data_IF_071707246572
#
_entry.id   IF_071707246572
#
_cell.length_a   1.000
_cell.length_b   1.000
_cell.length_c   1.000
_cell.angle_alpha   90.00
_cell.angle_beta   90.00
_cell.angle_gamma   90.00
#
_symmetry.space_group_name_H-M   'P 1'
#
loop_
_entity.id
_entity.type
_entity.pdbx_description
1 polymer ?
#
# COMPACT_ATOMS: atom_id res chain seq x y z
N UNK A 1 1.80 -58.41 32.36
CA UNK A 1 2.14 -57.06 32.18
C UNK A 1 2.00 -56.14 33.27
N UNK A 2 3.15 -55.38 33.76
CA UNK A 2 3.20 -54.57 34.48
C UNK A 2 2.30 -53.43 34.21
N UNK A 3 1.66 -52.45 35.33
CA UNK A 3 0.67 -51.30 35.26
C UNK A 3 1.69 -50.19 34.85
N UNK A 4 3.33 -50.44 35.14
CA UNK A 4 4.13 -49.47 33.98
C UNK A 4 4.22 -49.27 32.87
N UNK A 5 3.53 -50.08 31.64
CA UNK A 5 3.78 -50.94 30.61
C UNK A 5 2.82 -50.32 29.92
N UNK A 6 1.49 -50.04 30.64
CA UNK A 6 0.31 -49.30 30.20
C UNK A 6 0.73 -47.84 30.39
N UNK A 7 1.13 -47.66 31.07
CA UNK A 7 1.49 -45.42 31.40
C UNK A 7 2.30 -45.53 30.42
N UNK A 8 3.16 -46.02 30.03
CA UNK A 8 4.56 -45.04 28.62
C UNK A 8 3.51 -45.11 27.11
N UNK A 9 2.73 -46.32 26.85
CA UNK A 9 1.80 -46.26 25.86
C UNK A 9 0.75 -45.07 26.07
N UNK A 10 0.51 -44.67 26.74
CA UNK A 10 -0.33 -43.31 26.82
C UNK A 10 0.16 -42.16 27.18
N UNK A 11 1.10 -41.86 27.73
CA UNK A 11 2.07 -40.91 27.21
C UNK A 11 2.13 -40.48 25.66
N UNK A 12 2.34 -41.96 25.06
CA UNK A 12 3.16 -41.50 23.34
C UNK A 12 2.14 -40.98 22.71
N UNK A 13 0.89 -41.24 23.00
CA UNK A 13 -0.10 -40.68 21.81
C UNK A 13 -0.73 -39.59 22.33
N UNK A 14 -0.05 -39.02 23.09
CA UNK A 14 -0.75 -37.43 23.33
C UNK A 14 0.29 -36.04 22.77
N UNK A 15 0.82 -36.41 21.93
CA UNK A 15 2.17 -35.69 21.24
C UNK A 15 1.64 -35.13 20.00
N UNK A 16 0.88 -35.80 19.42
CA UNK A 16 0.54 -35.45 18.00
C UNK A 16 -0.87 -34.92 17.46
N UNK A 17 -1.29 -33.48 18.27
CA UNK A 17 -1.79 -32.48 17.51
C UNK A 17 -1.31 -32.47 16.27
N UNK A 18 -2.11 -32.31 15.46
CA UNK A 18 -1.07 -31.52 14.25
C UNK A 18 -1.33 -30.36 14.47
N UNK A 19 -0.36 -29.54 14.76
CA UNK A 19 -0.04 -27.93 14.44
C UNK A 19 -0.93 -27.45 13.57
N UNK A 20 -1.78 -26.99 13.30
CA UNK A 20 -2.71 -26.16 12.66
C UNK A 20 -1.89 -24.71 11.76
N UNK A 21 -1.97 -24.95 10.81
CA UNK A 21 -1.02 -23.50 10.04
C UNK A 21 -1.83 -22.66 10.51
N UNK A 22 -0.93 -21.45 11.19
CA UNK A 22 -1.18 -20.14 11.61
C UNK A 22 -1.38 -19.80 10.88
N UNK A 23 -2.50 -18.98 10.22
CA UNK A 23 -2.30 -17.54 9.23
C UNK A 23 -2.21 -16.40 9.10
N UNK A 24 -1.11 -15.90 8.95
CA UNK A 24 -0.85 -14.56 9.81
C UNK A 24 -1.30 -13.30 9.12
N UNK A 25 -1.66 -13.45 7.76
CA UNK A 25 -1.50 -12.02 6.93
C UNK A 25 -2.41 -13.20 5.52
N UNK A 26 -3.46 -12.21 4.61
CA UNK A 26 -4.26 -12.48 3.69
C UNK A 26 -4.17 -11.30 3.44
N UNK A 27 -3.64 -11.19 2.01
CA UNK A 27 -3.61 -9.46 1.52
C UNK A 27 -3.72 -9.65 0.16
N UNK A 28 -4.82 -8.64 -0.29
CA UNK A 28 -5.49 -7.76 0.26
C UNK A 28 -6.62 -8.00 1.20
N UNK A 29 -7.19 -7.58 2.17
CA UNK A 29 -8.16 -8.06 3.37
C UNK A 29 -9.20 -8.24 2.98
N UNK A 30 -9.88 -7.87 1.71
CA UNK A 30 -10.99 -8.20 1.01
C UNK A 30 -10.87 -7.72 -0.84
N UNK A 31 -11.97 -8.07 -1.22
CA UNK A 31 -12.20 -7.47 -2.94
C UNK A 31 -13.41 -7.39 -2.81
N UNK A 32 -13.84 -6.76 -3.85
CA UNK A 32 -15.05 -6.24 -4.32
C UNK A 32 -15.90 -7.31 -5.72
N UNK A 33 -16.67 -7.37 -5.97
CA UNK A 33 -17.43 -8.01 -6.81
C UNK A 33 -17.82 -7.12 -7.99
N UNK A 34 -17.60 -6.88 -9.03
CA UNK A 34 -17.84 -6.52 -10.67
C UNK A 34 -17.05 -5.34 -10.55
N UNK A 35 -15.61 -5.90 -10.03
CA UNK A 35 -14.49 -4.76 -11.10
C UNK A 35 -14.45 -5.46 -12.15
N UNK A 36 -13.97 -4.02 -12.80
CA UNK A 36 -13.27 -4.31 -14.57
C UNK A 36 -12.56 -5.47 -14.31
N UNK A 37 -11.15 -5.22 -13.76
CA UNK A 37 -10.39 -6.27 -14.39
C UNK A 37 -10.99 -7.89 -13.43
N UNK A 38 -11.35 -8.85 -13.76
CA UNK A 38 -11.93 -9.41 -12.95
C UNK A 38 -10.95 -10.86 -12.17
N UNK A 39 -9.42 -10.36 -12.34
CA UNK A 39 -8.01 -10.87 -11.69
C UNK A 39 -7.85 -10.09 -10.24
N UNK A 40 -7.32 -11.48 -9.33
CA UNK A 40 -7.50 -11.23 -8.48
C UNK A 40 -6.36 -11.80 -7.57
N UNK A 41 -5.24 -11.44 -7.31
CA UNK A 41 -3.95 -12.62 -6.44
C UNK A 41 -3.96 -12.02 -5.09
N UNK A 42 -4.25 -13.33 -3.86
CA UNK A 42 -4.55 -13.24 -3.05
C UNK A 42 -2.54 -13.64 -2.59
N UNK A 43 -1.85 -13.02 -1.76
CA UNK A 43 -0.96 -13.04 -1.00
C UNK A 43 -1.36 -13.54 0.48
N UNK A 44 -0.98 -14.89 0.76
CA UNK A 44 -1.01 -15.52 2.09
C UNK A 44 -0.22 -15.46 2.78
N UNK A 45 0.52 -15.42 4.22
CA UNK A 45 1.65 -15.41 4.72
C UNK A 45 1.00 -16.18 6.60
N UNK A 46 1.81 -17.32 6.60
CA UNK A 46 1.39 -18.00 7.65
C UNK A 46 2.49 -19.29 7.57
N UNK A 47 3.16 -19.95 8.99
CA UNK A 47 3.89 -20.90 8.77
C UNK A 47 3.56 -22.12 8.08
N UNK A 48 4.18 -22.18 7.27
CA UNK A 48 4.61 -23.53 6.09
C UNK A 48 3.32 -23.50 5.50
N UNK A 49 2.40 -22.23 5.18
CA UNK A 49 1.47 -22.27 4.22
C UNK A 49 1.77 -22.76 2.84
N UNK A 50 2.91 -22.33 2.25
CA UNK A 50 3.37 -22.70 1.03
C UNK A 50 3.50 -23.94 0.89
N UNK A 51 3.62 -24.70 1.54
CA UNK A 51 3.47 -26.08 1.84
C UNK A 51 1.86 -26.80 1.04
N UNK A 52 1.06 -25.85 1.07
CA UNK A 52 -0.57 -26.34 0.99
C UNK A 52 -0.55 -26.25 -0.38
N UNK A 53 -2.36 -26.72 -0.28
CA UNK A 53 -2.56 -26.49 -1.57
C UNK A 53 -4.22 -25.71 -1.41
N UNK A 54 -4.13 -24.09 -1.38
CA UNK A 54 -5.83 -24.04 -1.29
C UNK A 54 -6.87 -24.45 -2.28
N UNK A 55 -8.09 -24.58 -1.46
CA UNK A 55 -9.19 -25.08 -2.06
C UNK A 55 -10.30 -23.65 -1.56
N UNK A 56 -10.97 -23.56 -3.18
CA UNK A 56 -11.86 -22.73 -2.76
C UNK A 56 -13.33 -22.75 -3.47
N UNK A 57 -14.46 -23.40 -3.05
CA UNK A 57 -15.52 -23.53 -3.29
C UNK A 57 -16.62 -22.35 -3.22
N UNK A 58 -16.72 -21.29 -4.31
CA UNK A 58 -17.66 -20.23 -4.16
C UNK A 58 -18.18 -19.89 -5.71
N UNK A 59 -19.61 -20.07 -6.20
CA UNK A 59 -20.03 -19.50 -7.08
C UNK A 59 -19.10 -18.55 -8.27
N UNK A 60 -18.75 -18.01 -8.58
CA UNK A 60 -18.28 -17.41 -9.75
C UNK A 60 -17.28 -16.57 -9.12
N UNK A 61 -16.14 -17.62 -8.44
CA UNK A 61 -14.27 -17.73 -8.15
C UNK A 61 -14.32 -18.41 -8.82
N UNK A 62 -12.77 -18.97 -9.25
CA UNK A 62 -12.19 -19.90 -9.70
C UNK A 62 -10.84 -19.41 -9.23
N UNK A 63 -9.82 -20.58 -9.31
CA UNK A 63 -8.31 -20.71 -8.81
C UNK A 63 -7.49 -20.49 -10.25
N UNK A 64 -7.15 -19.70 -10.80
CA UNK A 64 -6.12 -20.02 -11.73
C UNK A 64 -5.29 -20.28 -12.09
N UNK A 65 -4.12 -20.26 -10.80
CA UNK A 65 -2.89 -20.49 -10.52
C UNK A 65 -2.68 -20.21 -8.96
N UNK A 66 -1.85 -21.31 -8.89
CA UNK A 66 -1.56 -21.51 -7.40
C UNK A 66 0.18 -20.86 -7.84
N UNK A 67 0.96 -20.08 -6.90
CA UNK A 67 2.47 -19.75 -6.61
C UNK A 67 2.82 -19.99 -5.38
N UNK A 68 3.93 -21.22 -5.18
CA UNK A 68 4.97 -21.33 -4.17
C UNK A 68 6.37 -20.01 -4.39
N UNK A 69 5.92 -19.51 -3.01
CA UNK A 69 7.24 -18.46 -2.84
C UNK A 69 8.56 -19.46 -2.39
N UNK A 70 9.82 -18.62 -2.54
CA UNK A 70 10.89 -18.63 -2.60
C UNK A 70 11.02 -19.23 -0.86
N UNK A 71 10.15 -18.63 0.14
CA UNK A 71 9.60 -18.89 1.46
C UNK A 71 8.49 -19.41 1.66
N UNK A 72 8.67 -20.97 2.38
CA UNK A 72 7.52 -21.84 2.72
C UNK A 72 6.22 -21.13 2.90
N UNK A 73 6.39 -19.86 3.84
CA UNK A 73 6.18 -19.20 4.80
C UNK A 73 5.09 -18.35 4.07
N UNK A 74 4.57 -18.33 2.43
CA UNK A 74 3.57 -17.70 1.73
C UNK A 74 3.88 -18.64 0.49
N UNK A 75 1.99 -17.79 0.24
CA UNK A 75 1.49 -18.87 -0.71
C UNK A 75 0.69 -17.57 -1.48
N UNK A 76 1.09 -17.24 -2.93
CA UNK A 76 -0.06 -16.67 -3.88
C UNK A 76 -0.93 -17.26 -4.04
N UNK A 77 -2.05 -16.38 -4.49
CA UNK A 77 -3.50 -17.31 -4.97
C UNK A 77 -3.79 -16.48 -6.15
N UNK A 78 -3.74 -16.69 -7.59
CA UNK A 78 -4.29 -15.78 -8.56
C UNK A 78 -5.83 -16.74 -8.40
N UNK A 79 -7.11 -15.83 -8.74
CA UNK A 79 -8.07 -15.75 -8.79
C UNK A 79 -8.69 -15.46 -9.95
N UNK A 80 -9.65 -16.06 -10.43
CA UNK A 80 -10.77 -15.23 -11.37
C UNK A 80 -12.36 -14.99 -11.27
N UNK A 81 -12.67 -13.79 -10.44
CA UNK A 81 -13.92 -13.65 -9.77
C UNK A 81 -14.78 -13.11 -11.06
N UNK A 82 -15.81 -13.92 -11.71
CA UNK A 82 -16.39 -14.05 -12.37
C UNK A 82 -17.64 -12.62 -12.49
N UNK A 83 -18.30 -11.70 -13.03
CA UNK A 83 -19.29 -11.14 -13.27
C UNK A 83 -20.49 -11.70 -12.54
N UNK A 84 -20.60 -12.58 -12.55
CA UNK A 84 -21.75 -13.10 -11.77
C UNK A 84 -21.70 -13.76 -10.57
N UNK A 85 -20.23 -13.79 -9.92
CA UNK A 85 -20.18 -13.69 -8.90
C UNK A 85 -20.99 -12.99 -7.89
N UNK A 86 -21.68 -13.30 -6.29
CA UNK A 86 -22.22 -12.82 -5.88
C UNK A 86 -21.45 -11.88 -4.29
N UNK A 87 -21.68 -11.12 -3.96
CA UNK A 87 -21.23 -10.42 -2.34
C UNK A 87 -20.94 -11.46 -1.38
N UNK A 88 -20.21 -11.86 -0.89
CA UNK A 88 -20.35 -12.83 0.82
C UNK A 88 -19.37 -13.06 1.03
N UNK A 89 -18.80 -14.07 1.59
CA UNK A 89 -17.69 -14.53 2.44
C UNK A 89 -17.43 -16.02 1.61
N UNK A 90 -16.36 -16.34 1.16
CA UNK A 90 -15.38 -17.22 0.72
C UNK A 90 -14.73 -17.94 1.69
N UNK A 91 -14.62 -19.34 1.58
CA UNK A 91 -13.57 -20.01 2.59
C UNK A 91 -12.70 -20.26 1.65
N UNK A 92 -11.57 -19.80 2.46
CA UNK A 92 -10.55 -20.64 1.89
C UNK A 92 -9.47 -21.77 2.26
N UNK A 93 -9.83 -23.10 2.18
CA UNK A 93 -8.94 -23.94 2.87
C UNK A 93 -7.74 -24.08 2.50
N UNK A 94 -6.91 -24.60 3.35
CA UNK A 94 -5.17 -24.74 2.77
C UNK A 94 -5.36 -26.45 3.42
N UNK A 95 -4.89 -27.54 2.29
CA UNK A 95 -4.81 -28.96 2.44
C UNK A 95 -3.59 -29.64 1.98
N UNK A 96 -2.90 -30.10 3.23
CA UNK A 96 -1.82 -30.75 2.98
C UNK A 96 -2.11 -32.38 2.79
N UNK A 97 -1.61 -32.94 2.11
CA UNK A 97 -1.91 -34.48 1.82
C UNK A 97 -3.39 -34.97 2.13
N UNK A 98 -4.07 -34.13 0.86
CA UNK A 98 -6.06 -34.16 1.78
C UNK A 98 -6.48 -34.06 2.67
N UNK A 99 -5.56 -33.61 4.03
CA UNK A 99 -6.73 -32.93 4.80
C UNK A 99 -6.60 -31.70 4.93
N UNK A 100 -8.09 -30.78 5.43
CA UNK A 100 -7.41 -29.22 5.36
C UNK A 100 -6.69 -29.34 6.97
N UNK A 101 -5.71 -28.40 6.83
CA UNK A 101 -4.42 -28.21 8.20
C UNK A 101 -4.99 -26.42 8.49
N UNK A 102 -5.56 -25.61 7.91
CA UNK A 102 -5.83 -24.50 7.89
C UNK A 102 -7.12 -23.68 6.97
N UNK A 103 -7.40 -22.87 7.57
CA UNK A 103 -8.75 -22.21 6.89
C UNK A 103 -9.17 -20.68 7.14
N UNK A 104 -9.11 -19.55 6.23
CA UNK A 104 -9.49 -18.59 6.86
C UNK A 104 -10.80 -17.98 5.49
N UNK A 105 -11.86 -17.27 6.22
CA UNK A 105 -12.61 -16.13 5.61
C UNK A 105 -12.13 -15.13 5.10
N UNK A 106 -12.60 -15.08 3.70
CA UNK A 106 -12.32 -14.09 2.65
C UNK A 106 -13.68 -13.16 2.03
N UNK A 107 -13.19 -12.06 1.99
CA UNK A 107 -14.95 -11.00 2.14
C UNK A 107 -14.79 -10.71 0.35
N UNK A 108 -15.62 -11.02 0.12
CA UNK A 108 -16.03 -10.64 -1.59
C UNK A 108 -17.25 -9.33 -0.85
N UNK A 109 -17.60 -8.05 -1.38
CA UNK A 109 -17.75 -7.14 -0.93
C UNK A 109 -18.47 -6.60 -1.80
N UNK A 110 -19.28 -6.19 -2.24
CA UNK A 110 -20.59 -5.34 -3.36
C UNK A 110 -19.54 -3.79 -3.49
N UNK A 111 -19.83 -3.79 -4.56
CA UNK A 111 -18.90 -2.34 -5.14
C UNK A 111 -20.41 -1.76 -5.30
N UNK A 112 -19.89 0.02 -4.72
CA UNK A 112 -20.67 1.08 -5.05
C UNK A 112 -20.80 1.02 -6.80
N UNK A 113 -21.61 1.77 -7.07
CA UNK A 113 -22.22 1.23 -8.54
C UNK A 113 -21.75 2.40 -9.07
N UNK A 114 -21.28 3.27 -8.58
CA UNK A 114 -20.72 4.76 -9.41
C UNK A 114 -19.16 4.62 -8.61
N UNK A 115 -18.77 3.64 -8.05
CA UNK A 115 -17.69 3.26 -7.83
C UNK A 115 -16.04 3.63 -8.64
N UNK A 116 -16.41 3.17 -10.22
CA UNK A 116 -15.86 3.85 -11.67
C UNK A 116 -15.90 4.66 -12.52
N UNK A 117 -16.96 5.50 -11.78
CA UNK A 117 -17.32 7.12 -12.00
C UNK A 117 -16.95 8.05 -11.20
N UNK A 118 -16.00 7.51 -10.50
CA UNK A 118 -15.77 8.57 -9.04
C UNK A 118 -14.52 9.54 -9.91
N UNK A 119 -14.79 10.81 -9.62
CA UNK A 119 -14.52 12.33 -9.97
C UNK A 119 -13.19 12.34 -9.24
N UNK A 120 -11.61 11.92 -9.57
CA UNK A 120 -10.79 12.67 -9.08
C UNK A 120 -10.69 14.26 -8.95
N UNK A 121 -9.69 14.66 -8.70
CA UNK A 121 -9.09 16.09 -8.05
C UNK A 121 -8.86 16.71 -9.61
N UNK A 122 -9.32 17.75 -9.58
CA UNK A 122 -8.68 18.81 -11.18
C UNK A 122 -8.42 20.00 -11.17
N UNK A 123 -7.85 20.84 -11.95
CA UNK A 123 -7.85 22.10 -12.05
C UNK A 123 -8.76 22.78 -11.32
N UNK A 124 -10.16 22.96 -10.91
CA UNK A 124 -11.06 23.66 -10.18
C UNK A 124 -10.99 23.36 -8.36
N UNK A 125 -10.22 22.10 -8.58
CA UNK A 125 -9.79 21.83 -6.85
C UNK A 125 -8.69 22.96 -6.12
N UNK A 126 -8.69 22.96 -5.18
CA UNK A 126 -8.01 24.05 -4.07
C UNK A 126 -7.59 23.41 -3.09
N UNK A 127 -6.02 22.36 -3.05
CA UNK A 127 -5.59 21.21 -2.00
C UNK A 127 -5.16 21.66 -0.59
N UNK A 128 -5.33 20.97 0.35
CA UNK A 128 -5.06 21.46 1.42
C UNK A 128 -4.48 20.35 2.13
N UNK A 129 -3.19 20.40 2.19
CA UNK A 129 -1.71 19.67 2.53
C UNK A 129 -1.62 19.52 4.00
N UNK A 130 -1.98 18.51 4.42
CA UNK A 130 -1.97 18.32 5.88
C UNK A 130 -0.76 17.29 6.21
N UNK A 131 -0.21 17.61 7.29
CA UNK A 131 0.71 16.86 8.31
C UNK A 131 -0.37 16.30 9.72
N UNK A 132 -0.60 15.16 9.37
CA UNK A 132 -1.66 14.75 10.98
C UNK A 132 -0.61 15.22 11.99
N UNK A 133 0.07 14.44 12.11
CA UNK A 133 0.80 14.53 13.48
C UNK A 133 0.93 16.48 14.22
N UNK A 134 1.36 16.83 13.03
CA UNK A 134 1.25 18.81 13.04
C UNK A 134 0.02 19.44 13.03
N UNK A 135 -0.83 18.93 13.00
CA UNK A 135 -2.02 19.42 12.40
C UNK A 135 -3.17 20.04 13.73
N UNK A 136 -3.84 18.86 14.31
CA UNK A 136 -4.33 18.96 15.39
C UNK A 136 -4.53 17.24 16.36
N UNK A 137 -4.25 17.46 17.45
CA UNK A 137 -4.79 16.23 18.42
C UNK A 137 -6.39 15.82 18.92
N UNK A 138 -6.89 15.40 18.09
CA UNK A 138 -8.54 14.90 18.67
C UNK A 138 -8.69 14.31 19.57
N UNK A 139 -7.70 13.42 19.72
CA UNK A 139 -7.65 12.25 20.92
C UNK A 139 -6.18 12.04 21.29
N UNK A 140 -6.30 12.60 21.91
CA UNK A 140 -4.90 12.26 23.05
C UNK A 140 -4.62 10.80 23.53
N UNK A 141 -5.82 10.11 23.67
CA UNK A 141 -5.70 8.54 24.15
C UNK A 141 -4.59 7.94 23.17
N UNK A 142 -4.59 8.50 22.04
CA UNK A 142 -3.92 7.44 20.85
C UNK A 142 -2.61 8.01 21.02
N UNK A 143 -2.07 8.78 21.73
CA UNK A 143 -1.18 9.50 21.65
C UNK A 143 -0.03 8.18 21.58
N UNK A 144 -0.12 7.46 22.29
CA UNK A 144 1.06 6.63 22.81
C UNK A 144 -0.04 5.36 23.02
N UNK A 145 0.61 4.52 21.73
CA UNK A 145 -0.19 2.67 21.54
C UNK A 145 1.37 2.05 22.13
N UNK A 146 0.70 0.65 22.76
CA UNK A 146 1.61 -0.65 22.97
C UNK A 146 1.87 -0.88 22.05
N UNK A 147 3.15 -1.09 21.88
CA UNK A 147 3.59 -2.21 20.70
C UNK A 147 3.86 -0.98 19.44
N UNK A 148 3.96 -0.05 19.74
CA UNK A 148 4.74 1.11 18.70
C UNK A 148 5.79 1.28 19.33
N UNK A 149 6.97 1.72 18.52
CA UNK A 149 8.47 1.62 18.78
C UNK A 149 8.62 3.31 19.40
N UNK A 150 8.04 3.92 18.73
CA UNK A 150 8.68 5.36 18.88
C UNK A 150 7.21 5.82 20.02
N UNK A 151 7.29 6.20 21.60
CA UNK A 151 6.80 6.16 22.59
C UNK A 151 6.22 7.86 23.34
N UNK A 152 7.04 8.59 22.69
CA UNK A 152 7.33 10.05 22.95
C UNK A 152 6.48 10.82 22.20
N UNK A 153 5.85 11.61 22.66
CA UNK A 153 5.55 12.91 22.49
C UNK A 153 6.38 14.04 22.55
N UNK A 154 7.25 14.80 21.61
CA UNK A 154 7.92 15.32 21.88
C UNK A 154 7.62 16.91 21.05
N UNK A 155 6.99 17.37 21.42
CA UNK A 155 6.44 18.71 20.57
C UNK A 155 7.86 19.91 20.31
N UNK A 156 8.93 19.38 21.44
CA UNK A 156 10.06 20.60 21.20
C UNK A 156 11.27 20.03 20.06
N UNK A 157 11.18 18.55 19.73
CA UNK A 157 12.02 17.90 18.89
C UNK A 157 11.35 18.35 17.48
N UNK A 158 11.98 18.46 16.73
CA UNK A 158 11.73 19.01 15.09
C UNK A 158 11.46 17.35 14.45
N UNK A 159 11.61 16.73 15.05
CA UNK A 159 11.57 15.37 14.08
C UNK A 159 10.77 14.03 15.26
N UNK A 160 10.21 14.75 16.49
CA UNK A 160 9.44 14.06 17.41
C UNK A 160 8.38 14.09 16.65
N UNK A 161 6.99 13.27 17.76
CA UNK A 161 5.60 13.23 17.57
C UNK A 161 5.03 14.57 18.41
N UNK A 162 4.18 14.50 17.67
CA UNK A 162 3.46 15.84 18.18
C UNK A 162 1.88 15.46 18.89
N UNK A 163 1.58 14.14 18.32
CA UNK A 163 0.05 13.91 18.72
C UNK A 163 -1.14 14.07 17.78
N UNK A 164 -0.90 15.11 16.70
CA UNK A 164 -2.39 15.26 15.80
C UNK A 164 -2.77 14.00 15.31
N UNK A 165 -3.88 13.60 14.88
CA UNK A 165 -4.40 12.50 14.66
C UNK A 165 -5.71 12.84 13.62
N UNK A 166 -6.32 11.94 13.06
CA UNK A 166 -7.54 11.67 12.35
C UNK A 166 -8.50 12.61 13.11
N UNK A 167 -8.69 12.29 14.00
CA UNK A 167 -10.02 13.11 14.55
C UNK A 167 -9.54 14.39 14.68
N UNK A 168 -8.61 14.87 15.08
CA UNK A 168 -7.98 16.35 14.99
C UNK A 168 -8.66 16.97 13.52
N UNK A 169 -8.20 16.02 12.57
CA UNK A 169 -8.42 16.82 11.07
C UNK A 169 -10.42 16.78 10.96
N UNK A 170 -10.51 15.84 11.43
CA UNK A 170 -11.85 15.42 11.14
C UNK A 170 -13.05 16.76 12.35
N UNK A 171 -12.35 17.18 12.81
CA UNK A 171 -13.16 18.41 13.86
C UNK A 171 -12.70 19.48 13.57
N UNK A 172 -11.63 19.72 12.59
CA UNK A 172 -11.14 20.88 11.76
C UNK A 172 -11.82 21.31 10.23
N UNK A 173 -12.68 20.04 9.75
CA UNK A 173 -13.27 20.01 8.63
C UNK A 173 -14.20 21.28 8.13
N UNK A 174 -14.72 21.84 9.09
CA UNK A 174 -15.20 23.03 8.62
C UNK A 174 -14.52 24.06 8.17
N UNK A 175 -13.11 24.82 9.21
CA UNK A 175 -12.35 25.34 9.25
C UNK A 175 -11.84 25.26 7.82
N UNK A 176 -11.35 24.01 7.39
CA UNK A 176 -11.02 24.16 6.25
C UNK A 176 -11.65 24.61 5.14
N UNK A 177 -13.07 24.10 5.00
CA UNK A 177 -14.12 24.33 4.10
C UNK A 177 -14.45 25.58 3.70
N UNK A 178 -14.19 26.70 5.00
CA UNK A 178 -14.32 27.84 4.60
C UNK A 178 -13.04 28.61 4.81
N UNK A 179 -11.96 28.12 4.76
CA UNK A 179 -10.92 28.32 3.77
C UNK A 179 -10.99 28.63 2.15
N UNK A 180 -11.96 27.79 1.65
CA UNK A 180 -12.24 27.58 0.23
C UNK A 180 -11.33 26.25 -0.14
N UNK A 181 -10.71 25.40 0.67
CA UNK A 181 -10.60 24.65 0.18
C UNK A 181 -11.44 22.99 -0.50
N UNK A 182 -11.33 22.66 -1.53
CA UNK A 182 -12.19 21.23 -2.18
C UNK A 182 -11.50 19.87 -1.92
N UNK A 183 -10.62 19.55 -1.09
CA UNK A 183 -9.84 18.88 -1.62
C UNK A 183 -8.57 18.57 -0.15
N UNK A 184 -8.44 18.05 0.51
CA UNK A 184 -7.96 17.64 1.55
C UNK A 184 -6.92 16.19 1.26
N UNK A 185 -5.45 16.77 1.93
CA UNK A 185 -4.09 15.78 1.46
C UNK A 185 -3.45 15.20 2.31
N UNK A 186 -3.86 14.55 3.69
CA UNK A 186 -3.10 13.68 4.59
C UNK A 186 -1.58 14.10 4.31
N UNK A 187 -0.43 13.90 4.83
CA UNK A 187 0.87 12.92 4.62
C UNK A 187 0.71 11.41 4.78
N UNK A 188 1.42 10.69 4.80
CA UNK A 188 0.38 9.06 5.15
C UNK A 188 0.16 8.56 6.55
N UNK A 189 -1.06 8.03 6.64
CA UNK A 189 -2.14 7.90 7.95
C UNK A 189 -1.40 6.30 8.00
N UNK A 190 -0.84 5.32 7.17
CA UNK A 190 -0.63 4.07 7.02
C UNK A 190 0.13 3.41 8.37
N UNK A 191 0.27 2.45 9.30
CA UNK A 191 1.44 2.54 10.18
C UNK A 191 2.67 2.64 9.71
N UNK A 192 3.90 3.41 10.19
CA UNK A 192 4.69 3.37 10.53
C UNK A 192 5.60 3.47 12.02
N UNK A 193 5.90 2.02 12.13
CA UNK A 193 6.25 1.50 13.26
C UNK A 193 7.86 1.51 13.54
N UNK A 194 8.28 2.89 13.37
CA UNK A 194 9.55 3.13 13.44
C UNK A 194 10.08 3.99 14.69
N UNK A 195 11.64 3.47 15.22
CA UNK A 195 12.05 3.81 16.43
C UNK A 195 11.79 6.07 16.52
N UNK A 196 11.88 6.29 15.01
CA UNK A 196 12.50 7.67 15.03
C UNK A 196 11.73 8.43 14.19
N UNK A 197 10.86 9.80 14.16
CA UNK A 197 10.43 10.25 13.01
C UNK A 197 9.73 10.07 12.11
N UNK A 198 8.40 8.82 13.03
CA UNK A 198 7.36 8.03 12.37
C UNK A 198 6.16 9.12 12.38
N UNK A 199 6.50 10.29 12.43
CA UNK A 199 5.50 11.59 12.67
C UNK A 199 5.14 11.39 11.37
N UNK A 200 6.11 11.63 10.10
CA UNK A 200 5.57 12.27 8.62
C UNK A 200 5.07 10.40 8.01
N UNK A 201 4.89 9.51 8.47
CA UNK A 201 4.23 8.71 7.36
C UNK A 201 4.91 7.89 6.61
N UNK A 202 5.99 8.19 5.89
CA UNK A 202 6.65 7.83 4.43
C UNK A 202 7.54 6.34 4.58
N UNK A 203 7.54 6.09 6.15
CA UNK A 203 8.19 4.98 6.24
C UNK A 203 7.19 3.77 7.20
N UNK A 204 6.28 3.69 5.61
CA UNK A 204 5.30 2.09 6.06
C UNK A 204 5.70 1.38 6.26
N UNK A 205 5.13 0.77 7.58
CA UNK A 205 5.32 -0.47 8.01
C UNK A 205 4.47 -1.85 7.81
N UNK A 206 3.05 -1.49 7.50
CA UNK A 206 2.09 -1.94 7.27
C UNK A 206 1.03 -1.36 5.73
N UNK A 207 1.02 -1.98 5.03
CA UNK A 207 0.38 -1.42 3.87
C UNK A 207 -1.36 -1.62 4.09
N UNK A 208 -1.58 -2.08 4.46
CA UNK A 208 -3.05 -2.45 5.28
C UNK A 208 -4.07 -2.00 6.45
N UNK A 209 -2.86 -1.32 7.17
CA UNK A 209 -3.15 -0.91 8.93
C UNK A 209 -2.94 0.75 8.62
N UNK A 210 -3.72 1.23 9.34
CA UNK A 210 -4.11 2.62 9.71
C UNK A 210 -2.94 2.52 10.74
N UNK A 211 -2.09 4.06 11.11
CA UNK A 211 -1.21 4.14 12.54
C UNK A 211 -2.13 4.45 13.60
N UNK A 212 -2.10 3.03 14.60
CA UNK A 212 -3.27 3.63 15.33
C UNK A 212 -2.56 4.60 16.26
N UNK A 213 -1.75 5.15 16.22
CA UNK A 213 -1.19 6.84 16.59
C UNK A 213 -2.28 7.90 16.37
N UNK A 214 -2.58 7.47 14.84
CA UNK A 214 -3.66 8.40 13.90
C UNK A 214 -4.82 7.84 13.78
N UNK A 215 -4.87 6.89 14.49
CA UNK A 215 -7.32 6.41 14.51
C UNK A 215 -6.84 4.86 14.09
N UNK A 216 -8.27 4.72 13.44
CA UNK A 216 -8.57 3.40 13.33
C UNK A 216 -8.96 3.42 12.00
N UNK A 217 -9.67 2.18 11.04
CA UNK A 217 -9.77 2.11 9.48
C UNK A 217 -11.18 2.76 9.59
N UNK A 218 -12.36 2.39 10.68
CA UNK A 218 -13.15 2.87 10.80
C UNK A 218 -13.50 4.52 10.77
N UNK A 219 -12.50 4.88 11.60
CA UNK A 219 -12.25 6.44 11.81
C UNK A 219 -11.06 7.01 10.50
N UNK A 220 -10.76 6.65 9.48
CA UNK A 220 -10.53 7.24 8.32
C UNK A 220 -11.37 6.94 7.22
N UNK A 221 -12.38 5.89 7.00
CA UNK A 221 -13.60 5.87 6.51
C UNK A 221 -14.37 6.62 7.15
N UNK A 222 -14.96 7.59 8.42
CA UNK A 222 -15.57 8.27 8.99
C UNK A 222 -14.83 9.91 8.21
N UNK A 223 -13.28 10.12 8.20
CA UNK A 223 -12.87 10.96 7.68
C UNK A 223 -13.08 11.31 6.27
N UNK A 224 -13.51 10.33 5.24
CA UNK A 224 -13.53 10.38 3.72
C UNK A 224 -14.93 10.73 3.68
N UNK A 225 -15.60 9.57 4.18
CA UNK A 225 -17.25 10.55 4.40
C UNK A 225 -18.11 11.69 4.72
N UNK A 226 -17.25 12.15 5.82
CA UNK A 226 -17.20 13.97 6.30
C UNK A 226 -16.55 14.30 5.37
N UNK A 227 -15.57 14.61 4.83
CA UNK A 227 -15.25 15.38 3.56
C UNK A 227 -15.87 15.38 2.66
N UNK A 228 -16.34 13.78 2.24
CA UNK A 228 -17.50 14.09 1.24
C UNK A 228 -18.53 14.63 1.29
N UNK A 229 -18.83 14.66 2.92
CA UNK A 229 -20.85 15.55 2.91
C UNK A 229 -20.32 16.92 2.85
N UNK A 230 -19.42 16.83 3.35
CA UNK A 230 -18.93 18.92 2.64
C UNK A 230 -18.64 19.11 1.51
N UNK A 231 -18.57 18.10 0.50
CA UNK A 231 -18.07 18.69 -0.88
C UNK A 231 -16.68 18.57 -1.09
N UNK A 232 -16.03 18.24 -0.08
CA UNK A 232 -14.27 17.93 -0.35
C UNK A 232 -13.75 16.59 -0.46
N UNK A 233 -12.86 16.78 -1.38
CA UNK A 233 -11.83 15.49 -1.65
C UNK A 233 -11.18 14.84 -0.72
N UNK A 234 -11.23 13.60 -0.42
CA UNK A 234 -9.70 12.98 -0.04
C UNK A 234 -8.82 12.58 -0.89
N UNK A 235 -7.73 12.89 -0.69
CA UNK A 235 -6.04 12.59 -1.35
C UNK A 235 -5.63 11.88 -0.93
N UNK A 236 -5.16 10.41 -1.06
CA UNK A 236 -4.07 9.56 -0.49
C UNK A 236 -2.98 9.70 -1.01
N UNK A 237 -2.09 9.84 0.06
CA UNK A 237 -0.33 9.73 -0.46
C UNK A 237 0.16 8.18 -0.37
N UNK A 238 0.41 7.64 -0.97
CA UNK A 238 0.69 6.72 -1.37
C UNK A 238 1.97 6.33 -1.61
N UNK A 239 2.72 5.30 -1.39
CA UNK A 239 3.87 5.32 -1.03
C UNK A 239 4.18 4.06 -1.81
N UNK A 240 4.46 3.70 -3.22
CA UNK A 240 4.74 2.37 -3.89
C UNK A 240 6.50 2.15 -4.18
N UNK A 241 7.47 3.18 -3.81
CA UNK A 241 8.88 3.07 -4.30
C UNK A 241 9.44 2.17 -3.03
N UNK A 242 9.36 2.44 -1.63
CA UNK A 242 10.06 1.78 -0.38
C UNK A 242 8.94 1.83 1.02
N UNK A 243 9.49 0.78 1.45
CA UNK A 243 9.08 0.75 2.94
C UNK A 243 9.93 1.21 4.01
N UNK A 244 9.64 0.77 5.18
CA UNK A 244 10.18 1.47 6.83
C UNK A 244 10.82 -0.20 7.13
N UNK A 245 12.36 -0.14 7.07
CA UNK A 245 12.53 -1.21 7.99
C UNK A 245 11.99 -1.98 9.18
N UNK A 246 10.93 -1.19 9.43
CA UNK A 246 10.16 -1.99 10.64
C UNK A 246 8.58 -2.68 9.78
N UNK A 247 8.68 -2.78 8.38
CA UNK A 247 7.79 -3.57 7.84
C UNK A 247 8.20 -4.96 8.37
N UNK A 248 6.74 -5.90 8.54
CA UNK A 248 6.55 -7.43 9.30
C UNK A 248 7.40 -7.87 7.80
N UNK A 249 7.76 -7.72 6.59
CA UNK A 249 8.30 -8.39 5.75
C UNK A 249 9.66 -8.54 5.81
N UNK A 250 10.25 -7.75 6.76
CA UNK A 250 11.85 -7.63 7.24
C UNK A 250 12.08 -8.96 7.80
N UNK A 251 11.38 -9.71 8.23
CA UNK A 251 11.43 -10.82 9.56
C UNK A 251 11.49 -11.70 8.33
N UNK A 252 10.61 -12.11 6.97
CA UNK A 252 10.93 -13.37 6.47
C UNK A 252 10.13 -12.34 4.84
N UNK A 253 11.09 -12.80 3.67
CA UNK A 253 10.82 -12.23 2.74
C UNK A 253 10.43 -13.54 1.78
N UNK A 254 9.48 -12.94 1.06
CA UNK A 254 8.70 -14.39 -0.06
C UNK A 254 9.54 -14.23 -0.67
N UNK A 255 10.34 -13.80 -1.42
CA UNK A 255 11.54 -13.75 -2.94
C UNK A 255 12.82 -13.07 -1.99
N UNK A 256 13.92 -13.20 -2.79
CA UNK A 256 15.04 -12.68 -2.49
C UNK A 256 15.25 -11.13 -3.34
N UNK A 257 14.83 -11.67 -4.86
CA UNK A 257 14.23 -10.77 -5.10
C UNK A 257 12.95 -9.84 -4.82
N UNK A 258 12.44 -9.61 -3.40
CA UNK A 258 11.17 -8.97 -3.40
C UNK A 258 11.57 -7.37 -2.91
N UNK A 259 12.65 -7.02 -2.81
CA UNK A 259 13.03 -6.02 -2.24
C UNK A 259 14.74 -5.97 -2.57
N UNK A 260 15.10 -4.90 -2.90
CA UNK A 260 16.05 -4.44 -4.21
C UNK A 260 17.31 -4.16 -3.16
N UNK A 261 18.79 -5.00 -3.48
CA UNK A 261 19.88 -4.86 -2.45
C UNK A 261 19.46 -4.64 -0.87
N UNK A 262 19.17 -6.13 -1.04
CA UNK A 262 18.58 -7.00 0.43
C UNK A 262 20.30 -7.50 1.31
N UNK A 263 20.98 -7.58 0.36
CA UNK A 263 22.32 -8.03 0.91
C UNK A 263 23.26 -7.28 1.31
N UNK A 264 23.34 -5.99 1.56
CA UNK A 264 23.94 -4.73 1.15
C UNK A 264 23.56 -3.25 0.94
N UNK A 265 23.28 -2.39 1.89
CA UNK A 265 22.83 -1.42 1.58
C UNK A 265 23.33 -0.40 0.67
N UNK A 266 22.63 0.14 -0.24
CA UNK A 266 22.94 0.66 -1.71
C UNK A 266 22.21 1.80 -1.37
N UNK A 267 22.54 3.25 -1.90
CA UNK A 267 21.78 3.93 -1.73
C UNK A 267 21.14 4.15 -2.97
N UNK A 268 20.28 4.96 -3.12
CA UNK A 268 19.88 5.68 -4.25
C UNK A 268 21.29 6.82 -4.65
N UNK A 269 21.05 7.24 -5.49
CA UNK A 269 22.10 8.55 -6.36
C UNK A 269 21.18 9.71 -6.19
N UNK A 270 19.78 9.73 -6.65
CA UNK A 270 18.97 10.81 -6.36
C UNK A 270 19.22 11.66 -7.80
N UNK A 271 20.05 10.95 -8.91
CA UNK A 271 19.75 11.60 -9.64
C UNK A 271 19.06 11.13 -11.01
N UNK A 272 17.64 12.24 -10.69
CA UNK A 272 16.25 11.69 -11.42
C UNK A 272 16.33 11.75 -12.61
N UNK A 273 17.31 12.84 -13.53
CA UNK A 273 17.27 12.97 -14.83
C UNK A 273 17.52 11.77 -15.69
N UNK A 274 18.35 10.70 -15.17
CA UNK A 274 18.87 9.37 -15.64
C UNK A 274 17.55 8.39 -16.21
N UNK A 275 16.31 8.78 -15.67
CA UNK A 275 15.55 8.48 -16.12
C UNK A 275 15.01 8.57 -17.81
N UNK A 276 15.08 9.87 -17.69
CA UNK A 276 14.75 10.61 -19.62
C UNK A 276 16.42 10.33 -20.32
N UNK A 277 17.40 10.29 -19.24
CA UNK A 277 19.09 10.47 -20.54
C UNK A 277 19.17 8.97 -21.36
N UNK A 278 19.56 9.55 -22.73
CA UNK A 278 19.32 7.95 -23.59
C UNK A 278 20.33 7.60 -23.16
N UNK A 279 21.84 8.38 -22.93
CA UNK A 279 22.97 8.23 -22.34
C UNK A 279 23.40 7.93 -21.25
N UNK A 280 22.46 7.70 -20.13
CA UNK A 280 22.85 7.45 -19.03
C UNK A 280 23.52 6.21 -18.84
N UNK A 281 24.39 5.97 -17.83
CA UNK A 281 25.22 4.61 -17.53
C UNK A 281 23.91 3.52 -17.46
N UNK A 282 23.76 2.38 -17.26
CA UNK A 282 23.14 1.20 -16.86
C UNK A 282 23.15 1.20 -15.22
N UNK A 283 24.20 1.60 -14.54
CA UNK A 283 24.58 1.54 -13.34
C UNK A 283 23.99 2.81 -12.83
N UNK A 284 24.04 3.95 -13.10
CA UNK A 284 23.49 5.03 -12.51
C UNK A 284 21.77 4.98 -12.58
N UNK A 285 21.00 4.24 -13.94
CA UNK A 285 19.41 4.11 -14.18
C UNK A 285 19.11 3.35 -12.81
N UNK A 286 19.96 1.93 -12.37
CA UNK A 286 19.85 0.85 -11.76
C UNK A 286 20.12 1.32 -10.37
N UNK A 287 20.95 2.40 -9.93
CA UNK A 287 20.93 3.33 -8.56
C UNK A 287 19.77 4.49 -8.43
N UNK A 288 19.51 4.80 -9.37
CA UNK A 288 18.33 5.92 -8.97
C UNK A 288 17.43 4.64 -9.11
N UNK A 289 17.01 3.81 -9.53
CA UNK A 289 15.73 3.13 -9.50
C UNK A 289 15.66 2.00 -8.30
N UNK A 290 16.54 1.53 -7.90
CA UNK A 290 16.38 0.06 -7.10
C UNK A 290 17.47 0.50 -6.01
N UNK A 291 18.08 1.84 -5.90
CA UNK A 291 18.74 2.20 -4.18
C UNK A 291 17.41 2.32 -3.64
N UNK A 292 18.07 1.87 -2.27
CA UNK A 292 17.10 2.66 -0.88
C UNK A 292 17.09 3.79 -0.56
N UNK A 293 16.04 4.72 -0.68
CA UNK A 293 15.47 6.39 -0.75
C UNK A 293 15.95 6.53 0.66
N UNK A 294 16.27 6.11 1.97
CA UNK A 294 17.05 5.98 2.58
C UNK A 294 17.59 5.12 3.61
N UNK A 295 18.67 5.19 4.41
CA UNK A 295 19.18 3.89 5.31
C UNK A 295 18.08 2.96 6.03
N UNK A 296 16.86 3.79 6.32
CA UNK A 296 16.29 3.56 6.83
C UNK A 296 14.57 2.77 5.83
N UNK A 297 15.08 3.14 4.68
CA UNK A 297 13.63 3.30 3.67
C UNK A 297 14.06 2.00 2.47
N UNK A 298 14.12 0.79 2.91
CA UNK A 298 14.39 -0.21 1.68
C UNK A 298 13.49 -0.13 0.19
N UNK A 299 14.10 -0.41 -0.75
CA UNK A 299 13.13 -0.60 -2.00
C UNK A 299 12.74 -1.36 -2.26
N UNK A 300 11.26 -1.44 -2.64
CA UNK A 300 10.11 -2.50 -3.42
C UNK A 300 10.86 -2.85 -4.73
N UNK A 301 10.86 -3.79 -4.89
CA UNK A 301 11.56 -4.27 -6.51
C UNK A 301 9.95 -4.63 -7.18
N UNK A 302 9.49 -3.43 -7.88
CA UNK A 302 8.50 -3.06 -9.16
C UNK A 302 8.79 -4.04 -10.18
N UNK A 303 9.97 -4.44 -10.48
CA UNK A 303 9.82 -5.71 -11.50
C UNK A 303 9.22 -6.72 -11.03
N UNK A 304 9.64 -7.66 -9.65
CA UNK A 304 8.61 -8.48 -9.38
C UNK A 304 7.30 -8.60 -9.48
N UNK A 305 6.71 -9.52 -10.33
CA UNK A 305 5.47 -9.44 -10.78
C UNK A 305 4.58 -9.63 -9.78
N UNK A 306 4.48 -10.28 -8.53
CA UNK A 306 4.24 -10.80 -7.10
C UNK A 306 4.02 -9.23 -6.43
N UNK A 307 4.87 -8.21 -6.39
CA UNK A 307 5.54 -7.08 -5.93
C UNK A 307 4.33 -5.96 -6.58
N UNK A 308 5.01 -6.06 -8.19
CA UNK A 308 3.89 -5.07 -8.56
C UNK A 308 2.47 -5.16 -9.29
N UNK A 309 1.47 -6.29 -8.69
CA UNK A 309 0.74 -7.18 -8.31
C UNK A 309 -0.11 -6.79 -7.25
N UNK A 310 0.95 -6.51 -5.77
CA UNK A 310 0.46 -6.50 -4.72
C UNK A 310 0.08 -4.87 -4.67
N UNK A 311 1.38 -4.15 -5.16
CA UNK A 311 1.32 -2.76 -5.01
C UNK A 311 -0.13 -1.80 -6.06
N UNK A 312 -0.43 -2.57 -7.34
CA UNK A 312 -1.55 -2.17 -7.97
C UNK A 312 -2.94 -2.27 -7.06
N UNK A 313 -2.98 -3.82 -6.67
CA UNK A 313 -3.98 -4.32 -5.67
C UNK A 313 -4.08 -3.13 -4.40
N UNK A 314 -2.91 -3.51 -3.71
CA UNK A 314 -3.33 -2.04 -2.85
C UNK A 314 -3.85 -0.95 -2.86
N UNK A 315 -3.72 0.22 -3.99
CA UNK A 315 -3.49 1.58 -4.39
C UNK A 315 -5.05 1.14 -5.18
N UNK A 316 -5.55 0.38 -5.34
CA UNK A 316 -7.23 -0.38 -5.63
C UNK A 316 -8.43 -0.54 -4.62
N UNK A 317 -7.42 -1.02 -3.61
CA UNK A 317 -8.26 -1.63 -2.48
C UNK A 317 -8.19 0.12 -1.45
N UNK A 318 -7.71 0.59 -1.69
CA UNK A 318 -7.23 1.98 -0.88
C UNK A 318 -8.36 3.04 -1.38
N UNK A 319 -8.84 2.74 -2.91
CA UNK A 319 -9.59 3.55 -3.67
C UNK A 319 -10.87 3.41 -3.21
N UNK A 320 -10.88 1.96 -3.60
CA UNK A 320 -12.44 1.27 -3.08
C UNK A 320 -12.82 1.49 -1.56
N UNK A 321 -11.80 1.32 -0.24
CA UNK A 321 -12.41 1.28 0.85
C UNK A 321 -12.31 3.18 1.23
N UNK A 322 -11.56 4.00 1.28
CA UNK A 322 -11.86 5.22 1.24
C UNK A 322 -12.83 6.57 0.02
N UNK A 323 -13.18 5.50 -0.69
CA UNK A 323 -13.75 6.29 -1.98
C UNK A 323 -12.98 7.62 -2.34
N UNK A 324 -11.24 7.40 -2.41
CA UNK A 324 -10.86 8.44 -2.71
C UNK A 324 -10.87 9.46 -3.68
N UNK A 325 -10.87 10.90 -3.58
CA UNK A 325 -10.97 11.28 -5.10
C UNK A 325 -9.46 12.10 -5.89
N UNK A 326 -8.58 11.63 -5.05
CA UNK A 326 -7.22 11.29 -5.92
C UNK A 326 -6.46 10.23 -5.02
N UNK A 327 -4.75 10.00 -5.90
CA UNK A 327 -3.45 9.53 -4.96
C UNK A 327 -2.59 11.16 -5.15
N UNK A 328 -2.07 11.24 -4.55
CA UNK A 328 -0.77 11.60 -4.67
C UNK A 328 0.63 10.82 -4.28
N UNK A 329 1.50 10.39 -5.67
CA UNK A 329 2.28 9.41 -5.54
C UNK A 329 3.58 10.08 -5.36
N UNK A 330 4.22 9.36 -4.22
CA UNK A 330 5.29 9.48 -3.06
C UNK A 330 6.39 9.41 -4.30
N UNK A 331 7.52 9.81 -4.25
CA UNK A 331 8.70 9.81 -4.94
C UNK A 331 8.67 8.90 -6.36
N UNK A 332 7.43 9.26 -7.22
CA UNK A 332 7.36 8.79 -8.39
C UNK A 332 8.30 8.19 -9.38
N UNK A 333 9.64 9.10 -9.39
CA UNK A 333 10.53 8.80 -10.47
C UNK A 333 11.56 8.20 -9.77
N UNK A 334 11.50 7.66 -8.64
CA UNK A 334 12.56 6.43 -8.16
C UNK A 334 12.24 5.00 -8.26
N UNK A 335 10.98 4.82 -9.05
CA UNK A 335 10.82 3.44 -9.17
C UNK A 335 10.53 2.93 -10.86
N UNK A 336 10.85 1.87 -11.05
CA UNK A 336 10.97 0.93 -12.37
C UNK A 336 9.35 2.01 -13.16
N UNK A 337 10.24 1.92 -14.36
CA UNK A 337 9.26 2.53 -15.51
C UNK A 337 8.18 1.95 -15.92
N UNK A 338 8.11 0.59 -16.12
CA UNK A 338 7.72 -0.35 -16.43
C UNK A 338 6.85 -0.57 -15.32
N UNK A 339 7.17 -0.97 -14.05
CA UNK A 339 6.22 -1.03 -13.09
C UNK A 339 4.77 0.48 -12.61
N UNK A 340 5.61 1.75 -13.15
CA UNK A 340 5.09 3.10 -13.18
C UNK A 340 3.96 3.26 -13.96
N UNK A 341 4.16 2.19 -14.92
CA UNK A 341 3.30 2.29 -16.53
C UNK A 341 2.17 1.45 -15.78
N UNK A 342 2.17 0.26 -15.74
CA UNK A 342 1.43 -0.80 -15.38
C UNK A 342 0.67 -0.21 -14.60
N UNK A 343 1.41 0.38 -12.89
CA UNK A 343 0.20 0.20 -12.18
C UNK A 343 -0.60 2.03 -12.16
N UNK A 344 0.03 2.59 -12.62
CA UNK A 344 -1.09 4.18 -13.07
C UNK A 344 -2.02 3.74 -14.28
N UNK A 345 -1.60 2.85 -14.98
CA UNK A 345 -2.57 2.42 -16.35
C UNK A 345 -3.53 1.45 -16.01
N UNK A 346 -3.38 0.31 -14.75
CA UNK A 346 -4.24 -0.41 -13.82
C UNK A 346 -4.70 0.21 -13.45
N UNK A 347 -4.70 1.48 -12.82
CA UNK A 347 -5.64 2.14 -11.23
C UNK A 347 -6.84 2.82 -12.97
N UNK A 348 -6.30 3.80 -13.83
CA UNK A 348 -7.07 4.84 -14.58
C UNK A 348 -7.95 4.08 -15.22
N UNK A 349 -7.20 2.47 -15.90
CA UNK A 349 -8.45 1.82 -16.33
C UNK A 349 -9.57 1.03 -15.40
N UNK A 350 -9.63 0.92 -14.26
CA UNK A 350 -10.28 0.81 -13.35
C UNK A 350 -11.18 1.83 -12.81
N UNK A 351 -10.72 3.29 -12.85
CA UNK A 351 -11.15 4.57 -12.55
C UNK A 351 -11.04 5.51 -13.84
N UNK A 352 -11.50 5.61 -15.11
CA UNK A 352 -11.01 6.54 -15.79
C UNK A 352 -11.51 8.13 -15.69
N UNK A 353 -12.30 8.37 -14.59
CA UNK A 353 -12.55 9.51 -14.16
C UNK A 353 -11.65 10.10 -13.03
N UNK A 354 -10.79 9.32 -12.40
CA UNK A 354 -9.63 9.64 -11.38
C UNK A 354 -8.39 10.22 -11.89
N UNK A 355 -7.91 10.87 -10.62
CA UNK A 355 -6.58 11.56 -10.97
C UNK A 355 -5.73 11.18 -9.89
N UNK A 356 -4.59 10.72 -10.39
CA UNK A 356 -3.25 10.33 -9.98
C UNK A 356 -2.17 11.72 -10.20
N UNK A 357 -1.64 13.04 -9.61
CA UNK A 357 -0.14 13.52 -9.46
C UNK A 357 0.92 12.36 -8.62
N UNK A 358 2.06 12.68 -9.59
CA UNK A 358 2.92 11.90 -9.46
C UNK A 358 4.39 12.75 -8.98
N UNK A 359 4.98 12.96 -7.92
CA UNK A 359 6.25 13.75 -7.79
C UNK A 359 7.35 13.79 -8.01
N UNK A 360 7.87 14.68 -8.80
CA UNK A 360 8.69 15.08 -9.65
C UNK A 360 9.45 16.03 -9.42
N UNK A 361 10.09 16.04 -8.34
CA UNK A 361 11.12 16.86 -7.85
C UNK A 361 11.82 18.26 -8.90
N UNK A 362 11.58 17.91 -10.28
CA UNK A 362 12.55 18.75 -10.82
C UNK A 362 11.96 20.37 -10.89
N UNK A 363 12.97 21.22 -11.51
CA UNK A 363 12.49 22.36 -11.71
C UNK A 363 12.50 22.15 -13.07
N UNK A 364 12.88 21.66 -13.64
CA UNK A 364 12.94 21.44 -15.18
C UNK A 364 11.56 21.15 -16.03
N UNK A 365 10.76 21.71 -16.62
CA UNK A 365 9.33 21.03 -16.80
C UNK A 365 9.10 20.55 -17.76
N UNK A 366 10.79 20.40 -18.76
CA UNK A 366 10.75 18.96 -19.24
C UNK A 366 10.63 17.31 -18.67
N UNK A 367 11.85 17.43 -17.98
CA UNK A 367 11.86 16.03 -16.64
C UNK A 367 10.76 15.87 -15.89
N UNK A 368 9.69 16.90 -15.32
CA UNK A 368 8.41 17.25 -14.95
C UNK A 368 7.29 16.48 -15.45
N UNK A 369 7.07 16.68 -17.01
CA UNK A 369 6.22 16.77 -18.22
C UNK A 369 7.26 15.08 -18.59
N UNK A 370 8.06 14.57 -18.58
CA UNK A 370 8.11 13.33 -18.86
C UNK A 370 7.27 12.91 -18.72
N UNK A 371 6.63 12.12 -17.66
CA UNK A 371 5.77 11.22 -16.78
C UNK A 371 4.62 11.12 -17.23
N UNK A 372 3.84 12.42 -18.24
CA UNK A 372 2.41 12.74 -17.95
C UNK A 372 1.64 11.59 -19.15
N UNK A 373 0.76 11.72 -18.53
CA UNK A 373 0.00 10.62 -19.77
C UNK A 373 0.07 11.49 -21.40
N UNK A 374 0.38 10.85 -22.67
CA UNK A 374 0.36 11.16 -24.01
C UNK A 374 1.40 12.47 -24.32
N UNK A 375 2.55 12.42 -23.95
CA UNK A 375 4.11 12.76 -24.07
C UNK A 375 4.73 12.01 -24.90
N UNK A 376 5.39 12.53 -25.90
CA UNK A 376 5.71 11.47 -26.75
C UNK A 376 7.37 11.33 -26.55
N UNK A 377 8.12 10.45 -25.42
CA UNK A 377 9.21 10.58 -25.03
C UNK A 377 10.23 9.86 -26.26
N UNK A 378 11.63 10.01 -26.38
CA UNK A 378 12.89 9.46 -27.30
C UNK A 378 12.74 8.04 -27.02
N UNK A 379 12.75 7.80 -25.66
CA UNK A 379 12.99 6.22 -25.10
C UNK A 379 11.60 5.29 -25.40
N UNK A 380 10.49 6.20 -25.82
CA UNK A 380 8.92 5.02 -26.15
C UNK A 380 8.33 4.95 -24.79
N UNK A 381 8.79 5.79 -23.53
CA UNK A 381 7.89 5.63 -22.84
C UNK A 381 6.69 5.96 -22.78
N UNK A 382 5.75 5.73 -22.42
CA UNK A 382 4.29 6.57 -22.34
C UNK A 382 3.50 5.26 -20.77
N UNK A 383 3.03 6.29 -20.20
CA UNK A 383 2.56 5.59 -18.49
C UNK A 383 0.53 6.62 -19.10
N UNK A 384 0.02 6.53 -17.88
CA UNK A 384 -1.24 6.86 -17.41
C UNK A 384 -1.49 7.94 -16.50
N UNK A 385 0.01 8.39 -16.17
CA UNK A 385 -0.25 9.45 -15.23
C UNK A 385 -0.76 10.76 -15.69
N UNK A 386 -1.74 11.27 -15.23
CA UNK A 386 -2.55 12.35 -15.73
C UNK A 386 -1.72 14.05 -15.30
N UNK A 387 -1.10 13.46 -14.01
CA UNK A 387 -0.93 15.11 -13.78
C UNK A 387 1.12 14.88 -13.09
N UNK A 388 1.61 15.54 -13.09
CA UNK A 388 3.42 15.50 -12.00
C UNK A 388 2.58 17.13 -11.16
N UNK A 389 2.97 17.26 -9.74
CA UNK A 389 3.69 18.46 -9.35
C UNK A 389 4.53 19.51 -9.61
N UNK A 390 3.82 20.56 -10.06
CA UNK A 390 4.67 21.69 -11.23
C UNK A 390 5.42 22.64 -9.62
N UNK A 391 6.68 21.66 -9.26
CA UNK A 391 8.03 22.49 -8.58
C UNK A 391 8.45 23.66 -9.61
N UNK A 392 8.23 23.24 -11.09
CA UNK A 392 9.55 24.13 -12.22
C UNK A 392 8.41 25.88 -11.97
N UNK A 393 6.76 26.16 -11.81
CA UNK A 393 5.81 26.98 -10.94
C UNK A 393 6.77 27.67 -9.85
N UNK A 394 6.65 26.80 -8.93
CA UNK A 394 6.78 27.05 -7.55
C UNK A 394 7.87 27.85 -7.43
N UNK A 395 9.22 27.21 -8.06
CA UNK A 395 10.58 28.03 -7.83
C UNK A 395 10.80 29.33 -8.64
N UNK A 396 9.73 29.53 -9.14
CA UNK A 396 10.05 30.91 -9.90
C UNK A 396 9.36 31.94 -9.27
N UNK A 397 8.05 31.11 -8.82
CA UNK A 397 7.62 32.02 -7.62
C UNK A 397 8.00 32.79 -6.92
N UNK A 398 8.94 31.93 -5.94
CA UNK A 398 9.80 32.13 -4.71
C UNK A 398 11.07 33.01 -4.68
N UNK A 399 11.27 32.71 -6.05
CA UNK A 399 12.49 33.44 -5.99
C UNK A 399 12.08 35.29 -6.82
N UNK A 400 10.99 35.76 -6.50
CA UNK A 400 10.80 37.00 -6.58
C UNK A 400 10.28 37.34 -5.08
#
# INVERSE_FOLDING_TARGET
MSIQRLLHILIFSMLCSPLAAQIDHVEPLNWWVGMKNPALQIMVHGKDIGETTPVINYPGVTIKKIHKAESKNYLFIDLLIAGTAKPGNMTIDFKQSGKTIASTKYSLLKRDANAAQQKGFDASDVIYLITPDRFANGDPANDVVAGMKEKVIDRKAESGRHGGDIQGIIDHLDYIKEMGFTAIWPSPLLENNMARASYHGYSITDHYKVDPRFGTMDLYKELSAKAAAKGMKLIFDGVVNHIGLGYWWMNDLPFKNWLNFTDSLVMTNHQRTVNQDPYASKQDKALMTKGWFDDSMPDMNGENPFMSAYLIQNSIWWIETLHLGGIRQDTYCYSDKTFLKNWSCSIMNEYPRFNIVGEEWSTNPLIAAYWQQGKKNNDGYSGCLKTTMDFPCRLRWCKR
#
